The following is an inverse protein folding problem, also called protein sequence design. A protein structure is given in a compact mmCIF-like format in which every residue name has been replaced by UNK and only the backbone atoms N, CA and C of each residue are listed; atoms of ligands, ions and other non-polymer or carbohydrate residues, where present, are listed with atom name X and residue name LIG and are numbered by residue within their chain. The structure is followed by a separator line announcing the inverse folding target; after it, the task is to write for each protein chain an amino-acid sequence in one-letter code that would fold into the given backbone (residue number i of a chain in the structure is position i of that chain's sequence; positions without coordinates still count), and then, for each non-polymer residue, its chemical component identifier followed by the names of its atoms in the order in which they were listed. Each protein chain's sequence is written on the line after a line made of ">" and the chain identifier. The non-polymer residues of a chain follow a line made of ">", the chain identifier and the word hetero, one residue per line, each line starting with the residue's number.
data_IF_489271600744
#
_entry.id   IF_489271600744
#
_cell.length_a   1.000
_cell.length_b   1.000
_cell.length_c   1.000
_cell.angle_alpha   90.00
_cell.angle_beta   90.00
_cell.angle_gamma   90.00
#
_symmetry.space_group_name_H-M   'P 1'
#
loop_
_entity.id
_entity.type
_entity.pdbx_description
1 polymer ?
#
# COMPACT_ATOMS: atom_id res chain seq x y z
N UNK A 1 -3.67 17.70 -23.49
CA UNK A 1 -3.14 16.81 -22.29
C UNK A 1 -2.22 15.67 -22.37
N UNK A 2 -1.43 15.87 -21.19
CA UNK A 2 0.09 14.90 -21.99
C UNK A 2 -0.12 14.15 -20.14
N UNK A 3 -0.59 12.68 -20.63
CA UNK A 3 -0.48 12.22 -19.78
C UNK A 3 0.79 11.80 -19.44
N UNK A 4 0.74 12.35 -17.84
CA UNK A 4 2.05 12.49 -17.12
C UNK A 4 2.02 10.78 -16.84
N UNK A 5 2.48 9.34 -17.31
CA UNK A 5 2.19 7.99 -17.00
C UNK A 5 4.19 8.05 -17.03
N UNK A 6 4.26 7.77 -15.59
CA UNK A 6 4.95 7.41 -15.14
C UNK A 6 5.52 5.92 -15.36
N UNK A 7 6.51 5.16 -16.15
CA UNK A 7 6.81 3.86 -16.26
C UNK A 7 6.60 3.58 -14.96
N UNK A 8 6.77 1.91 -14.46
CA UNK A 8 6.50 0.78 -13.75
C UNK A 8 7.26 1.47 -12.68
N UNK A 9 8.75 1.50 -12.77
CA UNK A 9 9.89 1.72 -11.74
C UNK A 9 10.45 2.75 -11.64
N UNK A 10 10.03 4.16 -12.76
CA UNK A 10 9.54 5.44 -12.36
C UNK A 10 8.67 5.62 -10.98
N UNK A 11 7.86 5.16 -11.25
CA UNK A 11 6.59 5.43 -10.17
C UNK A 11 6.69 4.88 -8.94
N UNK A 12 7.49 4.00 -8.65
CA UNK A 12 8.10 2.86 -7.70
C UNK A 12 9.11 3.82 -6.57
N UNK A 13 8.39 4.30 -5.43
CA UNK A 13 9.70 4.81 -4.64
C UNK A 13 11.32 3.98 -4.47
N UNK A 14 11.96 4.97 -4.41
CA UNK A 14 13.43 4.18 -4.77
C UNK A 14 13.75 3.23 -3.34
N UNK A 15 13.03 3.97 -2.43
CA UNK A 15 13.20 2.83 -1.26
C UNK A 15 13.26 1.08 -1.66
N UNK A 16 11.86 1.21 -2.29
CA UNK A 16 11.10 -0.01 -3.03
C UNK A 16 12.07 -0.77 -3.79
N UNK A 17 13.27 -0.05 -4.61
CA UNK A 17 14.13 -0.72 -5.79
C UNK A 17 14.71 -0.96 -4.93
N UNK A 18 15.61 -0.74 -3.82
CA UNK A 18 16.42 -1.74 -3.14
C UNK A 18 16.61 -2.61 -2.21
N UNK A 19 14.82 -2.70 -1.88
CA UNK A 19 14.82 -3.51 -0.94
C UNK A 19 14.20 -4.80 -1.78
N UNK A 20 15.60 -6.67 -1.72
CA UNK A 20 15.05 -7.51 -2.33
C UNK A 20 13.14 -8.21 -1.86
N UNK A 21 12.02 -7.81 -2.48
CA UNK A 21 10.89 -8.33 -2.16
C UNK A 21 10.95 -9.99 -1.39
N UNK A 22 10.38 -9.77 0.12
CA UNK A 22 10.39 -10.56 0.29
C UNK A 22 8.69 -11.59 0.21
N UNK A 23 8.84 -12.94 0.33
CA UNK A 23 7.71 -13.22 -0.17
C UNK A 23 6.30 -13.31 0.55
N UNK A 24 6.64 -13.11 1.94
CA UNK A 24 5.82 -12.89 3.12
C UNK A 24 5.46 -11.66 3.15
N UNK A 25 6.56 -10.39 2.52
CA UNK A 25 6.16 -9.25 2.81
C UNK A 25 5.14 -8.32 1.30
N UNK A 26 5.35 -9.37 0.34
CA UNK A 26 5.00 -9.09 -1.00
C UNK A 26 3.39 -10.03 -0.79
N UNK A 27 3.11 -11.20 0.19
CA UNK A 27 1.78 -11.55 0.37
C UNK A 27 0.94 -10.97 1.54
N UNK A 28 1.57 -10.14 2.35
CA UNK A 28 0.81 -9.32 3.51
C UNK A 28 0.21 -8.15 2.79
N UNK A 29 1.41 -7.43 2.04
CA UNK A 29 0.89 -6.13 1.56
C UNK A 29 -0.39 -6.34 0.34
N UNK A 30 -0.39 -7.52 -0.28
CA UNK A 30 -1.76 -7.63 -1.49
C UNK A 30 -2.67 -7.81 -0.60
N UNK A 31 -2.71 -8.62 0.49
CA UNK A 31 -4.35 -9.00 1.50
C UNK A 31 -4.31 -7.98 2.09
N UNK A 32 -3.46 -7.22 2.51
CA UNK A 32 -3.71 -5.58 3.60
C UNK A 32 -4.64 -4.61 2.14
N UNK A 33 -3.80 -4.59 1.18
CA UNK A 33 -4.55 -3.38 0.20
C UNK A 33 -5.83 -4.06 -0.62
N UNK A 34 -5.82 -5.57 -0.76
CA UNK A 34 -7.11 -6.29 -1.79
C UNK A 34 -8.30 -5.58 -0.10
N UNK A 35 -7.81 -6.00 1.09
CA UNK A 35 -8.46 -5.28 2.50
C UNK A 35 -9.29 -3.96 1.81
N UNK A 36 -8.01 -2.99 2.30
CA UNK A 36 -7.97 -1.49 1.95
C UNK A 36 -9.28 -1.07 0.94
N UNK A 37 -9.55 -2.03 -0.70
CA UNK A 37 -9.99 -1.87 -1.39
C UNK A 37 -11.19 -2.20 -1.74
N UNK A 38 -11.65 -3.00 -0.84
CA UNK A 38 -13.06 -3.94 -0.43
C UNK A 38 -13.47 -2.73 0.79
N UNK A 39 -13.06 -2.52 1.67
CA UNK A 39 -13.50 -1.86 2.53
C UNK A 39 -13.65 -0.05 2.42
N UNK A 40 -12.63 0.79 1.31
CA UNK A 40 -13.15 1.59 0.90
C UNK A 40 -13.95 2.30 -0.03
N UNK A 41 -14.82 3.09 0.82
CA UNK A 41 -16.35 3.18 -0.07
C UNK A 41 -16.49 4.57 0.01
N UNK A 42 -16.86 5.80 -0.42
CA UNK A 42 -17.80 7.14 -0.66
C UNK A 42 -18.43 7.12 0.57
N UNK A 43 -19.20 6.07 0.90
CA UNK A 43 -20.19 6.04 1.82
C UNK A 43 -19.82 6.02 3.79
N UNK A 44 -18.47 5.83 3.47
CA UNK A 44 -17.87 5.26 4.76
C UNK A 44 -17.51 6.90 5.59
N UNK A 45 -17.55 7.32 6.53
CA UNK A 45 -17.19 8.23 7.51
C UNK A 45 -15.16 8.61 7.12
N UNK A 46 -15.26 9.83 7.02
CA UNK A 46 -13.63 10.17 6.41
C UNK A 46 -12.72 9.39 7.74
N UNK A 47 -13.27 9.46 9.10
CA UNK A 47 -12.38 9.16 10.03
C UNK A 47 -12.11 7.60 10.32
N UNK A 48 -13.40 6.53 9.41
CA UNK A 48 -12.96 5.17 9.30
C UNK A 48 -12.10 5.20 8.05
N UNK A 49 -11.87 5.75 6.73
CA UNK A 49 -10.76 5.91 5.99
C UNK A 49 -9.57 6.01 6.60
N UNK A 50 -9.62 7.20 7.68
CA UNK A 50 -7.98 7.61 7.92
C UNK A 50 -7.51 6.44 8.83
N UNK A 51 -8.62 5.40 9.66
CA UNK A 51 -8.70 4.54 10.57
C UNK A 51 -7.80 3.01 9.36
N UNK A 52 -8.40 2.87 8.61
CA UNK A 52 -7.94 2.09 7.28
C UNK A 52 -6.54 2.35 6.73
N UNK A 53 -6.17 3.26 6.45
CA UNK A 53 -4.98 3.73 6.28
C UNK A 53 -3.46 3.80 7.17
N UNK A 54 -4.22 3.38 8.33
CA UNK A 54 -3.21 3.61 9.65
C UNK A 54 -3.27 2.02 9.38
N UNK A 55 -4.48 1.16 9.58
CA UNK A 55 -4.33 0.07 9.74
C UNK A 55 -3.43 -0.61 8.64
N UNK A 56 -4.13 -0.22 7.32
CA UNK A 56 -2.55 -0.46 6.07
C UNK A 56 -1.48 -0.28 6.14
N UNK A 57 -1.31 0.66 6.87
CA UNK A 57 0.39 0.71 7.18
C UNK A 57 1.01 0.10 7.97
N UNK A 58 0.40 0.21 9.30
CA UNK A 58 0.67 -0.64 10.69
C UNK A 58 1.04 -2.49 9.98
N UNK A 59 -0.07 -2.65 9.11
CA UNK A 59 0.39 -4.22 8.67
C UNK A 59 1.46 -4.02 7.64
N UNK A 60 1.90 -3.35 6.62
CA UNK A 60 2.91 -2.76 5.57
C UNK A 60 4.18 -2.60 6.02
N UNK A 61 4.25 -1.76 7.16
CA UNK A 61 5.47 -1.70 7.86
C UNK A 61 6.14 -2.36 8.85
N UNK A 62 5.19 -3.77 9.62
CA UNK A 62 5.65 -4.25 10.49
C UNK A 62 5.78 -5.21 9.79
N UNK A 63 6.70 -5.39 9.41
CA UNK A 63 7.22 -6.88 8.60
C UNK A 63 8.77 -5.79 8.41
N UNK A 64 9.11 -4.83 8.54
CA UNK A 64 10.89 -4.14 8.54
C UNK A 64 10.90 -4.57 9.92
N UNK A 65 10.14 -4.98 11.21
CA UNK A 65 10.70 -4.42 12.65
C UNK A 65 10.68 -6.08 12.74
N UNK A 66 11.23 -7.00 12.24
CA UNK A 66 12.12 -8.43 13.01
C UNK A 66 13.04 -8.75 12.63
#
# INVERSE_FOLDING_TARGET
>A
MSENQLQPRQALNKAYVKVKPDHESMRAFKESLVSLLDLSNESKSEEFNKGLLTDFFKKTKGLARK
#
